data_IF_999566159039
#
_entry.id   IF_999566159039
#
_cell.length_a   1.000
_cell.length_b   1.000
_cell.length_c   1.000
_cell.angle_alpha   90.00
_cell.angle_beta   90.00
_cell.angle_gamma   90.00
#
_symmetry.space_group_name_H-M   'P 1'
#
loop_
_entity.id
_entity.type
_entity.pdbx_description
1 polymer ?
#
# COMPACT_ATOMS: atom_id res chain seq x y z
N UNK A 1 15.91 17.26 9.19
CA UNK A 1 15.78 16.70 7.99
C UNK A 1 15.13 15.64 7.47
N UNK A 2 14.42 14.98 8.03
CA UNK A 2 14.27 13.34 7.56
C UNK A 2 13.05 13.04 6.39
N UNK A 3 12.41 14.06 6.59
CA UNK A 3 10.79 13.85 5.52
C UNK A 3 11.49 14.53 4.34
N UNK A 4 11.99 15.65 4.03
CA UNK A 4 12.15 16.01 2.73
C UNK A 4 13.67 15.30 1.69
N UNK A 5 14.67 14.82 2.07
CA UNK A 5 15.44 14.10 1.82
C UNK A 5 14.38 12.44 0.94
N UNK A 6 13.52 12.20 2.13
CA UNK A 6 12.91 10.99 1.45
C UNK A 6 11.85 10.97 0.71
N UNK A 7 11.54 12.22 0.67
CA UNK A 7 10.66 12.44 -0.25
C UNK A 7 11.60 13.31 -1.64
N UNK A 8 12.45 13.57 -1.66
CA UNK A 8 13.20 13.74 -3.41
C UNK A 8 13.48 12.64 -3.67
N UNK A 9 14.21 11.15 -2.79
CA UNK A 9 14.17 10.14 -3.19
C UNK A 9 13.47 9.18 -3.82
N UNK A 10 12.38 9.23 -3.31
CA UNK A 10 11.28 8.73 -3.93
C UNK A 10 10.53 9.44 -5.31
N UNK A 11 10.54 10.55 -4.85
CA UNK A 11 10.34 11.40 -6.72
C UNK A 11 11.13 11.13 -7.99
N UNK A 12 12.31 11.03 -7.27
CA UNK A 12 13.09 11.14 -8.38
C UNK A 12 14.35 9.81 -8.73
N UNK A 13 14.17 9.30 -7.74
CA UNK A 13 15.29 7.61 -7.67
C UNK A 13 14.15 6.10 -7.30
N UNK A 14 12.93 6.64 -7.01
CA UNK A 14 11.94 5.25 -7.01
C UNK A 14 11.38 5.46 -8.52
N UNK A 15 11.81 5.08 -9.18
CA UNK A 15 11.32 4.29 -10.78
C UNK A 15 9.97 3.71 -10.53
N UNK A 16 9.06 4.81 -11.69
CA UNK A 16 7.66 4.65 -11.80
C UNK A 16 6.87 3.22 -10.99
N UNK A 17 6.68 2.91 -9.98
CA UNK A 17 5.03 1.91 -10.41
C UNK A 17 4.22 2.68 -11.37
N UNK A 18 4.46 1.47 -12.54
CA UNK A 18 3.48 1.33 -13.34
C UNK A 18 2.20 1.29 -12.95
N UNK A 19 1.15 2.35 -13.41
CA UNK A 19 -0.13 2.60 -12.78
C UNK A 19 -0.79 1.40 -12.48
N UNK A 20 -0.84 0.88 -10.79
CA UNK A 20 -1.01 -0.07 -10.88
C UNK A 20 -2.78 -0.50 -10.91
N UNK A 21 -3.42 -0.07 -11.40
CA UNK A 21 -5.14 0.07 -12.09
C UNK A 21 -5.03 1.13 -11.06
N UNK A 22 -6.01 2.23 -11.33
CA UNK A 22 -7.07 2.27 -10.33
C UNK A 22 -7.88 1.96 -9.86
N UNK A 23 -7.69 0.96 -8.81
CA UNK A 23 -8.79 0.87 -8.04
C UNK A 23 -9.57 1.78 -6.68
N UNK A 24 -10.79 1.65 -6.70
CA UNK A 24 -11.50 2.51 -5.94
C UNK A 24 -10.98 2.71 -4.46
N UNK A 25 -10.83 3.48 -3.53
CA UNK A 25 -11.27 3.94 -2.36
C UNK A 25 -11.70 2.65 -1.50
N UNK A 26 -13.15 2.35 -1.60
CA UNK A 26 -13.87 1.35 -1.34
C UNK A 26 -13.55 0.10 -1.38
N UNK A 27 -13.39 -0.08 -2.78
CA UNK A 27 -12.57 -1.81 -3.16
C UNK A 27 -11.39 -1.92 -2.74
N UNK A 28 -10.68 -0.46 -2.47
CA UNK A 28 -9.40 -0.81 -1.88
C UNK A 28 -9.37 -0.76 0.24
N UNK A 29 -10.25 -0.41 1.03
CA UNK A 29 -11.15 -0.77 1.87
C UNK A 29 -11.63 -2.51 1.76
N UNK A 30 -11.73 -2.49 1.06
CA UNK A 30 -12.65 -4.07 1.49
C UNK A 30 -11.73 -5.03 0.92
N UNK A 31 -10.91 -5.06 0.28
CA UNK A 31 -9.70 -5.98 -0.18
C UNK A 31 -8.81 -5.95 1.31
N UNK A 32 -8.90 -5.14 1.78
CA UNK A 32 -7.54 -4.73 2.99
C UNK A 32 -8.33 -5.57 4.26
N UNK A 33 -9.89 -4.90 4.31
CA UNK A 33 -10.95 -6.33 5.37
C UNK A 33 -10.41 -7.75 5.53
N UNK A 34 -10.95 -7.41 4.01
CA UNK A 34 -10.94 -9.53 3.59
C UNK A 34 -9.28 -9.65 3.91
N UNK A 35 -7.94 -8.97 3.38
CA UNK A 35 -7.04 -9.70 4.04
C UNK A 35 -6.69 -9.76 5.23
N UNK A 36 -7.00 -8.87 6.06
CA UNK A 36 -7.14 -8.68 7.68
C UNK A 36 -7.23 -10.01 7.97
N UNK A 37 -8.83 -10.12 7.57
CA UNK A 37 -9.55 -10.99 8.72
C UNK A 37 -8.58 -12.32 8.04
N UNK A 38 -8.41 -12.73 6.61
CA UNK A 38 -7.86 -13.86 6.30
C UNK A 38 -6.13 -14.44 7.37
N UNK A 39 -5.63 -13.18 7.83
CA UNK A 39 -4.77 -13.01 8.73
C UNK A 39 -4.95 -13.16 9.64
N UNK A 40 -5.97 -12.85 10.61
CA UNK A 40 -6.59 -13.27 12.04
C UNK A 40 -6.91 -14.44 12.23
N UNK A 41 -7.54 -15.20 10.70
CA UNK A 41 -7.90 -16.28 11.17
C UNK A 41 -6.62 -17.63 10.67
N UNK A 42 -5.61 -17.26 9.82
CA UNK A 42 -4.34 -17.59 10.06
C UNK A 42 -3.73 -18.01 11.29
N UNK A 43 -3.85 -16.75 12.06
CA UNK A 43 -3.37 -16.36 13.06
C UNK A 43 -3.59 -16.89 14.44
N UNK A 44 -5.18 -17.25 14.46
CA UNK A 44 -6.15 -18.04 15.43
C UNK A 44 -5.78 -19.57 15.46
N UNK A 45 -5.19 -20.07 14.75
CA UNK A 45 -5.23 -21.90 14.19
C UNK A 45 -3.43 -21.99 14.68
#
# INVERSE_FOLDING_TARGET
MATLEWVSWFNHHHQPLEPIGYISPAQAEANYNDQLAGQVAMAAT
#
